data_IF_571922805682
#
_entry.id   IF_571922805682
#
_cell.length_a   1.000
_cell.length_b   1.000
_cell.length_c   1.000
_cell.angle_alpha   90.00
_cell.angle_beta   90.00
_cell.angle_gamma   90.00
#
_symmetry.space_group_name_H-M   'P 1'
#
loop_
_entity.id
_entity.type
_entity.pdbx_description
1 polymer ?
#
# COMPACT_ATOMS: atom_id res chain seq x y z
N UNK A 1 5.75 -7.27 -42.23
CA UNK A 1 5.58 -6.51 -41.30
C UNK A 1 4.73 -7.56 -40.34
N UNK A 2 4.96 -6.62 -38.79
CA UNK A 2 3.99 -7.47 -37.90
C UNK A 2 3.02 -7.09 -38.09
N UNK A 3 1.45 -7.58 -38.25
CA UNK A 3 -0.25 -7.32 -38.07
C UNK A 3 -0.57 -6.26 -36.58
N UNK A 4 -1.11 -5.35 -36.24
CA UNK A 4 -0.89 -4.90 -34.95
C UNK A 4 -1.85 -5.26 -33.88
N UNK A 5 -3.18 -6.39 -34.33
CA UNK A 5 -4.05 -7.16 -33.70
C UNK A 5 -2.91 -8.44 -33.11
N UNK A 6 -1.62 -8.59 -33.40
CA UNK A 6 -0.65 -9.92 -32.94
C UNK A 6 -0.37 -9.58 -31.69
N UNK A 7 0.25 -8.21 -31.55
CA UNK A 7 0.62 -7.51 -30.31
C UNK A 7 0.52 -7.46 -29.43
N UNK A 8 -0.96 -7.59 -29.33
CA UNK A 8 -1.61 -8.10 -27.43
C UNK A 8 -1.52 -9.70 -27.43
N UNK A 9 -1.56 -10.71 -28.62
CA UNK A 9 -1.30 -11.77 -28.51
C UNK A 9 -0.02 -11.72 -27.75
N UNK A 10 1.24 -11.45 -28.56
CA UNK A 10 2.57 -11.81 -27.91
C UNK A 10 2.40 -11.50 -26.88
N UNK A 11 2.28 -10.58 -26.37
CA UNK A 11 2.38 -9.75 -24.79
C UNK A 11 2.15 -10.72 -23.89
N UNK A 12 0.55 -11.01 -24.25
CA UNK A 12 -0.05 -11.51 -23.24
C UNK A 12 0.58 -13.29 -22.71
N UNK A 13 1.74 -13.32 -23.95
CA UNK A 13 2.28 -14.67 -23.62
C UNK A 13 3.76 -14.49 -23.23
N UNK A 14 3.83 -13.52 -22.71
CA UNK A 14 5.67 -13.09 -22.42
C UNK A 14 5.58 -14.53 -20.87
N UNK A 15 6.75 -14.91 -20.86
CA UNK A 15 7.33 -15.51 -19.45
C UNK A 15 7.64 -14.79 -18.55
N UNK A 16 6.97 -14.48 -17.31
CA UNK A 16 7.12 -14.29 -16.25
C UNK A 16 8.80 -14.23 -15.54
N UNK A 17 8.90 -15.66 -15.57
CA UNK A 17 10.40 -15.99 -14.66
C UNK A 17 11.06 -15.73 -16.12
N UNK A 18 12.82 -15.26 -15.68
CA UNK A 18 13.01 -14.74 -14.76
C UNK A 18 12.94 -13.48 -14.73
N UNK A 19 13.36 -12.95 -15.36
CA UNK A 19 12.91 -11.44 -15.25
C UNK A 19 11.83 -10.06 -14.69
N UNK A 20 10.94 -10.72 -15.42
CA UNK A 20 9.96 -9.44 -14.28
C UNK A 20 9.70 -10.32 -13.09
N UNK A 21 9.73 -11.51 -12.18
CA UNK A 21 9.74 -11.70 -11.45
C UNK A 21 11.03 -11.54 -10.49
N UNK A 22 12.29 -11.34 -10.89
CA UNK A 22 13.37 -10.82 -10.44
C UNK A 22 13.17 -9.03 -10.38
N UNK A 23 12.24 -8.36 -11.30
CA UNK A 23 11.77 -7.11 -11.32
C UNK A 23 10.79 -6.63 -10.33
N UNK A 24 9.84 -7.93 -10.43
CA UNK A 24 8.90 -7.69 -8.94
C UNK A 24 9.73 -7.60 -7.83
N UNK A 25 10.51 -8.70 -7.12
CA UNK A 25 11.37 -9.28 -6.20
C UNK A 25 12.15 -7.70 -5.59
N UNK A 26 13.19 -7.03 -7.05
CA UNK A 26 13.62 -6.01 -6.56
C UNK A 26 12.87 -4.87 -6.83
N UNK A 27 11.64 -4.25 -6.73
CA UNK A 27 11.04 -2.87 -6.81
C UNK A 27 10.24 -3.33 -5.04
N UNK A 28 10.16 -4.41 -4.88
CA UNK A 28 9.78 -5.33 -3.40
C UNK A 28 10.43 -4.53 -2.10
N UNK A 29 11.80 -5.56 -2.52
CA UNK A 29 12.75 -5.51 -1.57
C UNK A 29 13.00 -3.76 -1.19
N UNK A 30 13.41 -3.53 -2.62
CA UNK A 30 13.62 -1.68 -2.56
C UNK A 30 13.05 -1.12 -1.55
N UNK A 31 11.35 -1.16 -1.55
CA UNK A 31 10.26 -0.36 -1.07
C UNK A 31 10.17 -0.95 0.22
N UNK A 32 10.92 -2.15 0.31
CA UNK A 32 10.77 -2.47 1.87
C UNK A 32 11.61 -1.63 2.83
N UNK A 33 13.13 -1.48 2.20
CA UNK A 33 14.59 -0.88 2.56
C UNK A 33 14.35 0.65 2.63
N UNK A 34 13.16 1.14 2.14
CA UNK A 34 13.15 2.65 1.87
C UNK A 34 11.70 2.76 3.14
N UNK A 35 11.35 1.89 3.72
CA UNK A 35 10.45 1.94 5.41
C UNK A 35 11.66 2.60 6.24
N UNK A 36 11.15 3.08 7.36
CA UNK A 36 11.57 3.40 8.29
C UNK A 36 11.78 2.14 9.58
N UNK A 37 13.25 2.47 9.50
CA UNK A 37 13.69 1.03 10.85
C UNK A 37 13.91 -0.33 10.00
N UNK A 38 13.60 -0.17 8.72
CA UNK A 38 13.80 -1.53 7.65
C UNK A 38 15.46 -1.48 7.95
N UNK A 39 16.44 -0.72 7.79
CA UNK A 39 17.71 -1.08 7.75
C UNK A 39 18.21 -1.48 9.39
N UNK A 40 17.14 -1.30 10.07
CA UNK A 40 17.87 -1.19 11.90
C UNK A 40 17.48 -2.31 11.75
N UNK A 41 15.99 -3.18 11.68
CA UNK A 41 15.82 -4.76 11.51
C UNK A 41 17.09 -5.38 11.01
N UNK A 42 17.14 -5.14 9.70
CA UNK A 42 18.20 -6.25 8.84
C UNK A 42 19.48 -6.22 9.64
N UNK A 43 19.68 -5.61 10.46
CA UNK A 43 21.30 -5.39 11.54
C UNK A 43 20.75 -6.14 12.62
N UNK A 44 19.85 -5.95 13.16
CA UNK A 44 19.45 -6.98 15.02
C UNK A 44 19.00 -8.18 14.53
N UNK A 45 17.98 -8.42 13.71
CA UNK A 45 17.14 -9.24 13.02
C UNK A 45 16.67 -9.85 11.96
N UNK A 46 17.73 -10.13 11.33
CA UNK A 46 18.04 -10.49 9.80
C UNK A 46 17.19 -11.75 9.40
N UNK A 47 17.05 -12.55 9.89
CA UNK A 47 15.55 -13.22 9.76
C UNK A 47 14.19 -12.46 9.71
N UNK A 48 13.84 -11.67 10.37
CA UNK A 48 12.52 -11.18 10.29
C UNK A 48 12.65 -10.26 9.42
N UNK A 49 13.65 -9.19 8.97
CA UNK A 49 13.95 -8.96 7.85
C UNK A 49 13.61 -9.49 6.86
N UNK A 50 14.44 -10.54 6.50
CA UNK A 50 14.23 -11.35 5.30
C UNK A 50 12.85 -12.15 5.55
N UNK A 51 12.09 -12.12 6.43
CA UNK A 51 10.59 -13.05 6.45
C UNK A 51 9.79 -11.63 5.76
N UNK A 52 9.57 -10.33 6.34
CA UNK A 52 9.00 -9.35 5.94
C UNK A 52 9.53 -9.06 4.22
N UNK A 53 10.64 -9.36 4.06
CA UNK A 53 11.15 -9.38 2.18
C UNK A 53 10.29 -10.28 1.83
N UNK A 54 10.35 -11.43 2.44
CA UNK A 54 9.35 -12.23 1.43
C UNK A 54 7.61 -11.96 1.87
N UNK A 55 7.21 -11.62 2.86
CA UNK A 55 5.52 -10.88 2.66
C UNK A 55 5.71 -10.01 1.11
N UNK A 56 6.49 -8.82 1.09
CA UNK A 56 6.73 -8.02 0.15
C UNK A 56 6.53 -8.56 -1.37
N UNK A 57 7.12 -9.94 -1.23
CA UNK A 57 7.42 -10.73 -2.79
C UNK A 57 6.56 -11.29 -3.06
N UNK A 58 5.62 -12.07 -2.24
CA UNK A 58 5.16 -13.46 -2.02
C UNK A 58 3.61 -12.96 -1.12
N UNK A 59 3.55 -12.09 -0.43
CA UNK A 59 2.05 -11.65 -0.03
C UNK A 59 0.84 -11.48 -0.99
N UNK A 60 0.88 -11.74 -1.87
CA UNK A 60 -0.06 -11.98 -3.15
C UNK A 60 -0.55 -13.65 -2.43
N UNK A 61 0.49 -14.15 -2.78
CA UNK A 61 -0.01 -16.00 -2.96
C UNK A 61 0.00 -16.31 -1.31
N UNK A 62 0.85 -15.81 -0.57
CA UNK A 62 -0.56 -16.34 1.02
C UNK A 62 -1.15 -15.49 1.19
N UNK A 63 -1.88 -14.46 0.91
CA UNK A 63 -3.25 -13.81 1.10
C UNK A 63 -4.08 -14.60 0.30
N UNK A 64 -3.59 -14.85 -1.13
CA UNK A 64 -4.85 -15.55 -2.36
C UNK A 64 -4.71 -17.30 -1.51
N UNK A 65 -3.81 -17.92 -1.13
CA UNK A 65 -4.09 -19.35 -0.32
C UNK A 65 -4.73 -19.04 1.24
N UNK A 66 -4.86 -18.09 1.85
CA UNK A 66 -5.41 -17.99 3.13
C UNK A 66 -7.07 -18.18 2.78
N UNK A 67 -7.44 -17.55 1.88
CA UNK A 67 -8.86 -16.84 1.30
C UNK A 67 -9.19 -17.68 0.55
N UNK A 68 -8.13 -19.01 0.08
CA UNK A 68 -8.70 -20.22 -0.26
C UNK A 68 -8.48 -21.44 0.26
N UNK A 69 -8.48 -21.32 1.50
CA UNK A 69 -7.95 -22.24 2.61
C UNK A 69 -6.88 -23.61 2.31
N UNK A 70 -6.02 -22.93 1.36
CA UNK A 70 -4.81 -23.75 0.76
C UNK A 70 -3.96 -23.56 1.70
N UNK A 71 -2.60 -24.21 2.06
CA UNK A 71 -1.93 -23.86 2.73
C UNK A 71 -0.86 -23.19 2.48
N UNK A 72 -0.94 -21.78 3.55
CA UNK A 72 -0.29 -20.18 3.19
C UNK A 72 1.04 -20.87 2.85
N UNK A 73 1.87 -21.13 3.34
CA UNK A 73 3.24 -21.96 3.07
C UNK A 73 3.83 -22.58 1.58
N UNK A 74 2.39 -23.12 0.76
CA UNK A 74 2.81 -23.10 -0.60
C UNK A 74 3.35 -22.70 -1.27
N UNK A 75 3.48 -21.37 -1.16
CA UNK A 75 4.83 -20.62 -1.95
C UNK A 75 6.25 -20.94 -1.26
N UNK A 76 6.49 -21.65 -0.24
CA UNK A 76 7.89 -21.41 0.24
C UNK A 76 8.08 -23.27 -1.06
N UNK A 77 7.33 -23.84 -1.44
CA UNK A 77 7.66 -24.88 -2.22
C UNK A 77 8.66 -24.57 -3.54
N UNK A 78 8.45 -23.43 -3.88
CA UNK A 78 8.61 -23.25 -4.87
C UNK A 78 9.99 -22.17 -5.06
N UNK A 79 10.92 -22.75 -4.80
CA UNK A 79 12.30 -23.15 -4.38
C UNK A 79 13.09 -22.07 -5.36
N UNK A 80 13.22 -22.47 -6.66
CA UNK A 80 14.05 -21.03 -7.24
C UNK A 80 13.35 -19.87 -7.08
N UNK A 81 12.07 -19.45 -6.58
CA UNK A 81 11.77 -18.37 -6.64
C UNK A 81 12.29 -17.75 -5.26
N UNK A 82 11.73 -18.44 -4.51
CA UNK A 82 12.72 -18.33 -2.65
C UNK A 82 13.75 -17.88 -2.63
N UNK A 83 14.50 -19.12 -3.72
CA UNK A 83 16.09 -18.32 -3.45
C UNK A 83 16.55 -17.21 -4.71
N UNK A 84 15.90 -17.30 -5.60
CA UNK A 84 16.33 -16.06 -6.10
C UNK A 84 15.41 -14.48 -5.52
N UNK A 85 13.92 -14.19 -4.95
CA UNK A 85 13.75 -13.32 -3.82
C UNK A 85 14.66 -12.99 -2.78
N UNK A 86 15.26 -14.13 -1.93
CA UNK A 86 16.12 -14.08 -0.90
C UNK A 86 17.95 -13.45 -1.13
N UNK A 87 18.19 -14.09 -2.87
CA UNK A 87 19.61 -13.55 -3.16
C UNK A 87 19.39 -11.91 -3.66
N UNK A 88 17.74 -11.16 -3.94
CA UNK A 88 17.81 -9.97 -4.32
C UNK A 88 17.68 -9.53 -2.54
N UNK A 89 16.80 -10.01 -1.94
CA UNK A 89 16.86 -9.28 -0.57
C UNK A 89 18.60 -9.02 0.00
N UNK A 90 19.53 -10.23 -0.12
CA UNK A 90 20.52 -10.15 -0.06
C UNK A 90 21.00 -8.61 -0.20
N UNK A 91 21.41 -9.16 -1.44
CA UNK A 91 21.90 -7.84 -2.23
C UNK A 91 21.60 -6.35 -1.90
N UNK A 92 19.84 -6.11 -1.53
CA UNK A 92 19.63 -5.21 -1.41
C UNK A 92 20.06 -4.45 -0.19
N UNK A 93 20.09 -5.45 1.19
CA UNK A 93 20.92 -5.09 2.21
C UNK A 93 22.09 -5.35 2.74
N UNK A 94 22.49 -6.03 2.51
CA UNK A 94 24.11 -6.67 2.82
C UNK A 94 25.40 -6.09 1.35
N UNK A 95 25.25 -5.56 -0.13
CA UNK A 95 26.01 -5.79 -0.81
C UNK A 95 27.08 -4.39 -0.32
N UNK A 96 28.23 -4.47 -0.74
CA UNK A 96 29.24 -3.32 -0.02
C UNK A 96 29.12 -2.60 -1.23
N UNK A 97 28.98 -1.10 -0.08
CA UNK A 97 29.17 0.41 -0.30
C UNK A 97 27.41 0.28 -0.62
N UNK A 98 26.54 -0.49 -0.32
CA UNK A 98 25.36 -0.30 -1.06
C UNK A 98 24.92 0.02 -2.92
N UNK A 99 25.98 -0.89 -3.26
CA UNK A 99 26.27 -0.69 -4.88
C UNK A 99 24.29 -1.00 -5.31
N UNK A 100 24.57 -2.10 -5.32
CA UNK A 100 22.91 -3.09 -5.74
C UNK A 100 21.71 -1.98 -5.62
N UNK A 101 21.81 -1.55 -4.29
CA UNK A 101 20.65 -0.54 -4.04
C UNK A 101 20.99 0.90 -4.85
N UNK A 102 21.96 1.26 -4.87
CA UNK A 102 22.29 2.72 -5.51
C UNK A 102 21.93 2.12 -6.97
N UNK A 103 22.72 1.30 -7.94
CA UNK A 103 22.18 1.47 -9.22
C UNK A 103 20.65 1.04 -9.40
N UNK A 104 19.76 0.19 -8.68
CA UNK A 104 18.16 -0.07 -8.85
C UNK A 104 17.51 1.43 -8.63
N UNK A 105 18.52 2.37 -7.42
CA UNK A 105 17.47 3.94 -7.08
C UNK A 105 17.71 4.84 -8.33
N UNK A 106 18.92 4.39 -8.98
CA UNK A 106 18.70 5.49 -10.61
C UNK A 106 17.93 5.43 -10.81
N UNK A 107 17.30 6.58 -11.24
CA UNK A 107 15.84 7.19 -11.91
C UNK A 107 15.25 6.20 -13.16
N UNK A 108 16.10 5.88 -14.51
CA UNK A 108 15.98 5.30 -15.15
C UNK A 108 15.67 3.55 -14.94
N UNK A 109 16.46 3.03 -13.89
CA UNK A 109 16.49 1.83 -14.15
C UNK A 109 15.37 1.48 -12.80
N UNK A 110 15.03 2.44 -12.04
CA UNK A 110 13.78 2.30 -10.65
C UNK A 110 12.49 2.07 -11.79
N UNK A 111 12.89 3.41 -12.46
CA UNK A 111 11.76 3.27 -13.59
C UNK A 111 11.11 2.03 -14.23
N UNK A 112 11.95 1.18 -14.90
CA UNK A 112 12.23 0.23 -15.65
C UNK A 112 11.54 -1.09 -14.93
N UNK A 113 12.07 -1.28 -13.45
CA UNK A 113 11.92 -2.06 -12.72
C UNK A 113 10.32 -2.09 -12.49
N UNK A 114 9.94 -0.47 -12.01
CA UNK A 114 8.88 -0.77 -11.74
C UNK A 114 7.68 -1.00 -12.78
N UNK A 115 8.14 -0.55 -13.76
CA UNK A 115 6.78 -0.73 -15.05
C UNK A 115 6.97 -2.43 -15.03
N UNK A 116 8.33 -3.11 -15.27
CA UNK A 116 8.38 -4.81 -15.21
C UNK A 116 7.17 -5.06 -13.98
N UNK A 117 7.29 -4.94 -12.78
CA UNK A 117 6.54 -4.82 -11.70
C UNK A 117 5.07 -4.85 -12.09
N UNK A 118 4.29 -3.83 -12.85
CA UNK A 118 3.07 -3.54 -12.64
C UNK A 118 2.51 -4.47 -14.20
N UNK A 119 3.70 -5.08 -14.93
CA UNK A 119 3.41 -6.63 -16.00
C UNK A 119 3.32 -7.80 -14.95
N UNK A 120 4.20 -8.25 -13.95
CA UNK A 120 4.19 -8.91 -13.14
C UNK A 120 2.48 -9.27 -12.21
N UNK A 121 1.78 -8.23 -12.04
CA UNK A 121 0.98 -7.40 -11.22
C UNK A 121 -0.72 -8.64 -11.76
N UNK A 122 -0.24 -7.30 -13.49
CA UNK A 122 -1.65 -7.65 -14.13
C UNK A 122 -1.88 -9.31 -14.24
N UNK A 123 -0.54 -10.21 -14.42
CA UNK A 123 -0.69 -11.82 -14.72
C UNK A 123 -0.92 -11.83 -13.42
N UNK A 124 -0.60 -12.17 -12.31
CA UNK A 124 -0.88 -11.95 -11.00
C UNK A 124 -2.47 -12.24 -10.37
N UNK A 125 -3.26 -10.71 -10.91
CA UNK A 125 -4.46 -10.60 -10.86
C UNK A 125 -5.39 -11.54 -11.32
N UNK A 126 -5.06 -11.97 -12.96
CA UNK A 126 -5.51 -12.64 -13.96
C UNK A 126 -5.11 -14.24 -13.90
N UNK A 127 -4.33 -14.61 -13.09
CA UNK A 127 -3.95 -16.02 -12.80
C UNK A 127 -4.67 -16.03 -11.17
N UNK A 128 -5.09 -14.81 -10.40
CA UNK A 128 -6.02 -15.24 -9.56
C UNK A 128 -7.45 -15.31 -9.80
N UNK A 129 -7.94 -14.58 -10.52
CA UNK A 129 -9.58 -14.67 -11.25
C UNK A 129 -9.98 -16.14 -11.72
N UNK A 130 -8.68 -16.63 -12.34
CA UNK A 130 -8.87 -18.02 -13.23
C UNK A 130 -8.80 -19.29 -11.98
N UNK A 131 -7.67 -18.90 -11.40
CA UNK A 131 -8.04 -20.20 -9.95
C UNK A 131 -8.46 -20.01 -8.90
N UNK A 132 -9.41 -18.63 -8.63
CA UNK A 132 -10.70 -19.02 -8.20
C UNK A 132 -11.53 -19.49 -8.71
N UNK A 133 -12.21 -19.21 -10.17
CA UNK A 133 -12.94 -19.79 -10.94
C UNK A 133 -12.18 -21.26 -10.65
N UNK A 134 -11.46 -21.73 -10.74
CA UNK A 134 -11.05 -23.39 -10.48
C UNK A 134 -11.76 -24.02 -9.41
N UNK A 135 -11.50 -23.47 -8.33
CA UNK A 135 -12.50 -23.65 -7.23
C UNK A 135 -14.14 -23.26 -6.95
N UNK A 136 -14.18 -22.28 -7.36
CA UNK A 136 -15.55 -21.28 -7.05
C UNK A 136 -16.16 -20.92 -8.79
N UNK A 137 -16.90 -22.04 -9.06
CA UNK A 137 -17.38 -21.51 -10.43
C UNK A 137 -18.55 -20.39 -10.55
N UNK A 138 -18.18 -19.80 -11.26
CA UNK A 138 -19.47 -18.46 -11.30
C UNK A 138 -19.17 -17.57 -9.93
N UNK A 139 -18.56 -17.64 -9.03
CA UNK A 139 -18.70 -16.77 -8.15
C UNK A 139 -17.68 -16.02 -8.20
N UNK A 140 -18.34 -14.52 -8.81
CA UNK A 140 -17.07 -13.00 -9.22
C UNK A 140 -17.09 -13.03 -8.07
N UNK A 141 -17.74 -12.85 -6.76
CA UNK A 141 -17.00 -12.07 -5.43
C UNK A 141 -15.38 -12.72 -5.02
N UNK A 142 -16.24 -14.02 -5.08
CA UNK A 142 -14.79 -15.02 -4.76
C UNK A 142 -13.68 -14.60 -5.94
N UNK A 143 -13.78 -14.42 -6.85
CA UNK A 143 -12.76 -13.94 -8.03
C UNK A 143 -12.03 -12.73 -7.91
N UNK A 144 -13.23 -11.69 -8.04
CA UNK A 144 -12.49 -10.53 -7.39
C UNK A 144 -11.73 -10.61 -6.30
N UNK A 145 -11.92 -11.11 -5.21
CA UNK A 145 -11.22 -11.12 -4.15
C UNK A 145 -10.31 -11.61 -4.10
N UNK A 146 -10.11 -13.38 -4.61
CA UNK A 146 -8.69 -13.98 -5.17
C UNK A 146 -7.51 -13.05 -6.16
N UNK A 147 -8.09 -12.26 -7.12
CA UNK A 147 -8.02 -11.28 -7.56
C UNK A 147 -6.76 -10.23 -7.40
N UNK A 148 -7.78 -9.58 -6.64
CA UNK A 148 -7.37 -8.35 -5.98
C UNK A 148 -5.97 -8.79 -4.93
N UNK A 149 -6.30 -10.08 -3.96
CA UNK A 149 -5.34 -10.44 -3.43
C UNK A 149 -4.01 -11.07 -3.97
N UNK A 150 -4.27 -11.33 -4.72
CA UNK A 150 -2.69 -11.83 -5.62
C UNK A 150 -2.26 -10.31 -6.45
N UNK A 151 -2.91 -9.69 -6.39
CA UNK A 151 -2.19 -8.38 -7.03
C UNK A 151 -1.63 -7.30 -6.39
N UNK A 152 -2.24 -7.51 -5.06
CA UNK A 152 -1.72 -6.45 -4.22
C UNK A 152 -1.37 -6.41 -2.87
N UNK A 153 -1.72 -8.48 -2.37
CA UNK A 153 -1.61 -8.72 -0.87
C UNK A 153 -0.17 -8.44 -0.35
N UNK A 154 0.50 -7.83 -1.10
CA UNK A 154 1.78 -7.25 0.29
C UNK A 154 1.43 -6.10 0.77
N UNK A 155 0.60 -5.12 0.00
CA UNK A 155 0.06 -3.60 0.90
C UNK A 155 -1.32 -4.30 1.53
N UNK A 156 -1.82 -5.52 1.24
CA UNK A 156 -3.29 -5.27 2.10
C UNK A 156 -2.90 -5.94 3.25
N UNK A 157 -1.84 -6.73 3.42
CA UNK A 157 -1.24 -7.55 4.54
C UNK A 157 -0.02 -6.74 5.08
N UNK A 158 -0.07 -5.36 4.67
CA UNK A 158 1.21 -4.57 4.87
C UNK A 158 0.97 -4.35 6.72
N UNK A 159 0.20 -4.25 7.06
CA UNK A 159 -0.41 -4.24 8.86
C UNK A 159 0.34 -5.41 9.60
N UNK A 160 0.12 -6.67 9.13
CA UNK A 160 0.79 -7.68 9.63
C UNK A 160 2.80 -7.38 9.07
N UNK A 161 2.82 -7.26 7.98
CA UNK A 161 4.26 -7.35 7.96
C UNK A 161 4.52 -5.73 8.88
N UNK A 162 4.39 -4.80 8.99
CA UNK A 162 4.98 -3.66 10.30
C UNK A 162 4.90 -4.45 11.89
N UNK A 163 3.80 -5.28 12.00
CA UNK A 163 3.99 -6.55 13.08
C UNK A 163 5.49 -7.35 12.87
N UNK A 164 5.66 -7.87 12.01
CA UNK A 164 6.69 -8.59 11.94
C UNK A 164 8.03 -7.70 12.47
N UNK A 165 8.11 -6.55 11.97
CA UNK A 165 9.23 -5.68 12.56
C UNK A 165 9.02 -5.41 14.16
N UNK A 166 7.68 -5.58 14.51
CA UNK A 166 7.77 -4.84 16.20
C UNK A 166 6.99 -3.52 15.59
N UNK A 167 6.44 -2.80 14.50
CA UNK A 167 5.88 -1.82 14.19
C UNK A 167 3.91 -1.97 14.43
N UNK A 168 3.48 -1.27 15.27
CA UNK A 168 1.97 -1.13 15.19
C UNK A 168 1.57 -0.26 15.06
N UNK A 169 0.43 -0.11 13.71
CA UNK A 169 -0.20 0.90 13.51
C UNK A 169 -1.81 0.69 13.22
N UNK A 170 -2.49 0.62 14.49
CA UNK A 170 -4.21 0.25 13.57
C UNK A 170 -4.57 1.42 13.40
N UNK A 171 -4.46 2.65 13.02
CA UNK A 171 -4.91 3.96 12.83
C UNK A 171 -4.96 3.94 10.95
N UNK A 172 -3.77 3.45 10.79
CA UNK A 172 -3.80 3.26 9.07
C UNK A 172 -3.85 1.78 8.47
N UNK A 173 -5.00 1.64 8.08
CA UNK A 173 -4.89 0.64 6.80
C UNK A 173 -5.59 0.84 5.78
N UNK A 174 -5.08 -0.53 4.30
CA UNK A 174 -4.96 -0.34 3.43
C UNK A 174 -6.56 -0.14 2.90
N UNK A 175 -7.10 -0.68 3.77
CA UNK A 175 -8.78 -0.83 3.78
C UNK A 175 -9.77 0.73 3.85
N UNK A 176 -8.75 1.66 5.15
CA UNK A 176 -9.10 2.51 5.41
C UNK A 176 -9.52 3.45 4.56
N UNK A 177 -7.82 2.97 3.96
CA UNK A 177 -7.45 4.84 3.01
C UNK A 177 -6.43 3.78 1.92
N UNK A 178 -7.39 3.38 0.90
CA UNK A 178 -6.36 2.22 0.25
C UNK A 178 -5.75 3.14 -0.91
N UNK A 179 -4.45 2.89 -0.68
CA UNK A 179 -3.18 2.85 -1.72
C UNK A 179 -3.93 3.19 -3.55
N UNK A 180 -2.86 3.97 -4.13
CA UNK A 180 -3.14 3.61 -5.28
C UNK A 180 -3.01 2.20 -6.10
N UNK A 181 -1.86 1.30 -5.69
CA UNK A 181 -1.84 0.29 -6.06
C UNK A 181 -2.93 -0.69 -5.80
N UNK A 182 -3.43 -0.63 -4.37
CA UNK A 182 -4.28 -1.80 -3.81
C UNK A 182 -5.87 -1.22 -4.76
N UNK A 183 -5.51 0.15 -4.76
CA UNK A 183 -7.00 0.51 -5.78
C UNK A 183 -7.46 -0.01 -7.30
N UNK A 184 -6.18 0.23 -7.55
CA UNK A 184 -6.13 -0.26 -9.30
C UNK A 184 -6.33 -2.01 -9.17
N UNK A 185 -5.68 -2.61 -8.50
CA UNK A 185 -5.73 -4.42 -8.41
C UNK A 185 -7.72 -4.39 -7.93
N UNK A 186 -7.93 -3.55 -7.26
CA UNK A 186 -9.32 -4.11 -7.13
C UNK A 186 -10.21 -3.71 -8.60
N UNK A 187 -10.19 -2.47 -9.06
CA UNK A 187 -10.83 -2.08 -10.35
C UNK A 187 -10.01 -3.32 -11.71
N UNK A 188 -8.83 -4.02 -11.22
CA UNK A 188 -8.41 -4.78 -12.23
C UNK A 188 -9.18 -6.15 -11.98
N UNK A 189 -8.98 -6.20 -10.93
CA UNK A 189 -9.32 -7.91 -10.42
C UNK A 189 -11.10 -7.97 -10.77
N UNK A 190 -11.96 -6.97 -10.85
CA UNK A 190 -13.38 -6.43 -11.03
C UNK A 190 -13.43 -6.60 -12.80
N UNK A 191 -12.78 -6.14 -13.33
CA UNK A 191 -12.51 -5.89 -15.06
C UNK A 191 -11.98 -7.51 -15.16
N UNK A 192 -11.10 -8.32 -14.63
CA UNK A 192 -10.72 -9.41 -15.54
C UNK A 192 -11.78 -10.11 -14.70
N UNK A 193 -12.74 -10.44 -14.12
CA UNK A 193 -13.73 -11.36 -13.26
C UNK A 193 -14.82 -11.32 -14.59
N UNK A 194 -15.09 -9.68 -14.99
CA UNK A 194 -16.55 -9.64 -15.89
C UNK A 194 -15.97 -10.34 -17.48
N UNK A 195 -14.82 -10.26 -17.71
CA UNK A 195 -14.21 -10.85 -18.58
C UNK A 195 -14.01 -12.10 -18.71
N UNK A 196 -13.75 -12.54 -17.70
CA UNK A 196 -13.73 -13.88 -17.47
C UNK A 196 -15.57 -14.75 -17.51
N UNK A 197 -16.12 -13.87 -16.81
CA UNK A 197 -17.96 -14.05 -16.75
C UNK A 197 -18.73 -13.58 -18.42
N UNK A 198 -17.90 -13.67 -19.85
CA UNK A 198 -18.13 -13.20 -20.76
C UNK A 198 -19.36 -11.83 -21.06
N UNK A 199 -19.27 -11.01 -19.32
CA UNK A 199 -19.71 -9.90 -19.61
C UNK A 199 -19.25 -8.64 -20.69
N UNK A 200 -17.83 -8.77 -20.46
CA UNK A 200 -17.51 -7.61 -21.11
C UNK A 200 -17.08 -7.98 -22.67
N UNK A 201 -17.25 -7.69 -23.55
CA UNK A 201 -16.71 -7.59 -24.94
C UNK A 201 -15.60 -7.29 -25.96
N UNK A 202 -14.81 -7.99 -24.93
CA UNK A 202 -13.20 -7.51 -24.94
C UNK A 202 -12.63 -8.82 -25.01
N UNK A 203 -11.91 -9.12 -26.03
CA UNK A 203 -10.88 -10.26 -25.74
C UNK A 203 -9.72 -10.10 -24.50
N UNK A 204 -9.16 -11.55 -23.94
CA UNK A 204 -8.66 -11.60 -22.25
C UNK A 204 -7.26 -10.82 -22.87
N UNK A 205 -6.65 -11.27 -24.12
CA UNK A 205 -5.13 -10.55 -24.42
C UNK A 205 -5.62 -9.38 -24.29
N UNK A 206 -6.03 -8.23 -25.45
CA UNK A 206 -6.09 -7.46 -25.41
C UNK A 206 -6.84 -6.51 -24.27
N UNK A 207 -7.61 -6.91 -23.16
CA UNK A 207 -7.49 -6.85 -21.59
C UNK A 207 -6.39 -6.15 -21.00
N UNK A 208 -5.64 -7.82 -21.08
CA UNK A 208 -4.08 -7.67 -20.60
C UNK A 208 -3.63 -6.62 -21.13
N UNK A 209 -3.37 -6.05 -22.37
CA UNK A 209 -2.42 -5.63 -23.31
C UNK A 209 -2.83 -3.99 -22.72
N UNK A 210 -4.29 -3.64 -22.59
CA UNK A 210 -4.73 -2.24 -22.20
C UNK A 210 -4.67 -1.64 -20.92
N UNK A 211 -4.83 -2.66 -19.73
CA UNK A 211 -4.40 -2.77 -18.40
C UNK A 211 -3.26 -2.72 -18.17
N UNK A 212 -2.57 -3.09 -18.67
CA UNK A 212 -0.86 -3.23 -18.21
C UNK A 212 -0.24 -1.89 -18.94
N UNK A 213 -0.52 -1.65 -20.06
CA UNK A 213 -0.40 0.00 -20.19
C UNK A 213 -0.54 1.18 -19.70
N UNK A 214 -2.00 1.05 -19.64
CA UNK A 214 -2.76 1.83 -18.39
C UNK A 214 -1.77 1.55 -16.98
N UNK A 215 -1.61 0.59 -16.19
CA UNK A 215 -0.70 0.76 -15.06
C UNK A 215 0.48 0.75 -15.33
N UNK A 216 1.32 0.57 -16.09
CA UNK A 216 2.87 1.29 -16.56
C UNK A 216 2.88 2.39 -16.30
N UNK A 217 1.90 3.14 -17.82
CA UNK A 217 2.00 4.60 -18.20
C UNK A 217 1.64 5.33 -16.60
N UNK A 218 0.53 5.43 -15.71
CA UNK A 218 -0.03 5.63 -14.38
C UNK A 218 0.61 5.86 -13.65
N UNK A 219 2.35 4.99 -13.18
CA UNK A 219 3.12 3.73 -12.66
C UNK A 219 4.17 5.04 -12.53
N UNK A 220 4.89 4.70 -14.13
CA UNK A 220 5.89 6.20 -14.48
C UNK A 220 5.53 7.48 -14.39
N UNK A 221 4.38 7.95 -15.18
CA UNK A 221 3.79 9.35 -14.56
C UNK A 221 4.10 9.87 -13.12
N UNK A 222 3.66 9.02 -12.45
CA UNK A 222 3.53 9.25 -10.65
C UNK A 222 5.16 9.32 -10.29
N UNK A 223 5.81 8.56 -10.96
CA UNK A 223 7.09 8.14 -10.27
C UNK A 223 7.83 9.83 -10.88
N UNK A 224 7.80 10.09 -12.08
CA UNK A 224 8.23 11.37 -13.05
C UNK A 224 7.61 12.37 -12.29
N UNK A 225 6.85 12.57 -12.23
CA UNK A 225 5.87 13.63 -11.55
C UNK A 225 6.28 13.87 -9.90
N UNK A 226 6.41 13.31 -9.13
CA UNK A 226 6.65 12.87 -7.70
C UNK A 226 5.08 13.02 -7.01
N UNK A 227 3.89 13.19 -8.34
CA UNK A 227 2.69 13.54 -7.31
C UNK A 227 2.32 12.09 -6.31
N UNK A 228 1.99 12.56 -5.43
CA UNK A 228 0.66 11.79 -4.24
C UNK A 228 -0.78 11.51 -4.73
N UNK A 229 -0.74 12.04 -5.99
CA UNK A 229 -2.29 12.23 -6.49
C UNK A 229 -2.90 11.43 -7.24
N UNK A 230 -3.63 10.53 -6.97
CA UNK A 230 -3.75 8.99 -7.60
C UNK A 230 -4.74 9.60 -8.83
N UNK A 231 -4.16 9.00 -10.55
CA UNK A 231 -5.18 9.28 -11.60
C UNK A 231 -6.73 9.31 -11.06
N UNK A 232 -7.44 8.52 -10.73
CA UNK A 232 -8.71 8.76 -10.35
C UNK A 232 -8.78 9.33 -9.14
N UNK A 233 -8.09 10.47 -8.27
CA UNK A 233 -8.62 11.18 -7.49
C UNK A 233 -9.98 11.95 -7.86
N UNK A 234 -10.24 12.47 -8.99
CA UNK A 234 -10.94 13.57 -9.60
C UNK A 234 -12.65 12.27 -9.76
N UNK A 235 -12.64 11.33 -9.98
CA UNK A 235 -13.08 10.70 -10.31
C UNK A 235 -14.01 9.97 -8.93
N UNK A 236 -12.88 9.41 -7.99
CA UNK A 236 -12.95 9.27 -6.78
C UNK A 236 -13.91 10.30 -6.01
N UNK A 237 -13.49 11.63 -6.02
CA UNK A 237 -14.41 12.67 -5.40
C UNK A 237 -16.01 12.56 -6.21
N UNK A 238 -15.99 13.04 -7.25
CA UNK A 238 -17.35 12.25 -7.68
C UNK A 238 -18.42 11.61 -7.39
N UNK A 239 -17.68 10.21 -7.45
CA UNK A 239 -18.93 9.16 -7.16
C UNK A 239 -18.66 9.37 -5.48
N UNK A 240 -18.01 9.38 -4.87
CA UNK A 240 -17.87 9.78 -3.34
C UNK A 240 -18.83 10.96 -3.01
N UNK A 241 -18.87 11.73 -3.79
CA UNK A 241 -20.13 13.22 -3.79
C UNK A 241 -21.63 12.54 -4.40
N UNK A 242 -20.82 11.59 -5.25
CA UNK A 242 -22.68 10.63 -5.86
C UNK A 242 -23.46 10.34 -5.17
N UNK A 243 -22.47 8.59 -4.34
CA UNK A 243 -23.23 7.78 -3.85
C UNK A 243 -23.33 8.00 -2.29
N UNK A 244 -22.26 8.56 -1.51
CA UNK A 244 -22.18 8.85 -0.18
C UNK A 244 -22.79 10.14 0.24
N UNK A 245 -22.63 11.31 -0.22
CA UNK A 245 -23.00 12.59 -0.35
C UNK A 245 -21.81 13.08 0.48
N UNK A 246 -21.80 14.42 0.34
CA UNK A 246 -20.33 15.29 1.45
C UNK A 246 -20.92 15.17 2.86
N UNK A 247 -20.50 14.17 3.67
CA UNK A 247 -20.56 14.19 5.10
C UNK A 247 -19.64 15.28 5.31
N UNK A 248 -19.96 16.79 5.84
CA UNK A 248 -18.77 17.82 6.49
C UNK A 248 -18.55 16.77 7.68
N UNK A 249 -17.48 16.09 7.82
CA UNK A 249 -17.36 15.81 9.45
C UNK A 249 -16.61 17.22 9.99
N UNK A 250 -17.33 17.45 11.32
CA UNK A 250 -17.27 18.50 11.97
C UNK A 250 -15.58 18.75 12.27
N UNK A 251 -15.31 19.86 11.55
CA UNK A 251 -14.05 20.59 12.14
C UNK A 251 -14.34 20.92 13.49
N UNK A 252 -13.17 19.92 14.15
CA UNK A 252 -13.19 20.40 15.66
C UNK A 252 -12.91 21.75 16.27
N UNK A 253 -13.81 22.22 16.83
CA UNK A 253 -13.74 23.84 17.58
C UNK A 253 -12.70 24.01 18.19
N UNK A 254 -11.51 24.86 16.90
CA UNK A 254 -10.46 25.42 17.96
C UNK A 254 -10.64 27.09 17.66
N UNK A 255 -11.30 26.96 19.04
CA UNK A 255 -11.86 28.86 19.73
C UNK A 255 -10.72 29.22 19.75
N UNK A 256 -10.70 30.91 19.67
CA UNK A 256 -10.19 31.83 20.26
C UNK A 256 -8.18 31.86 19.66
N UNK A 257 -7.52 32.46 19.15
CA UNK A 257 -7.01 33.39 18.71
C UNK A 257 -6.83 34.37 17.45
N UNK A 258 -7.73 35.59 17.17
CA UNK A 258 -7.36 36.74 16.39
C UNK A 258 -8.47 37.68 16.95
N UNK A 259 -8.91 38.62 17.49
CA UNK A 259 -8.46 39.76 18.21
C UNK A 259 -9.02 40.93 17.13
N UNK A 260 -8.45 42.25 18.13
CA UNK A 260 -9.21 43.46 17.76
C UNK A 260 -10.69 43.56 17.22
N UNK A 261 -11.67 44.71 17.88
CA UNK A 261 -11.73 46.03 18.95
C UNK A 261 -12.74 46.21 19.03
N UNK A 262 -13.39 47.47 20.21
CA UNK A 262 -12.94 48.15 21.10
C UNK A 262 -13.92 48.75 21.85
N UNK A 263 -13.31 49.90 22.46
CA UNK A 263 -13.89 51.19 22.94
C UNK A 263 -14.40 51.16 24.32
N UNK A 264 -13.97 52.15 25.48
CA UNK A 264 -14.58 53.05 26.09
C UNK A 264 -15.19 52.18 27.97
N UNK A 265 -14.36 52.31 29.00
CA UNK A 265 -14.32 54.37 29.51
C UNK A 265 -13.60 54.10 31.29
N UNK A 266 -12.28 54.58 31.37
CA UNK A 266 -12.50 55.12 32.48
C UNK A 266 -11.59 54.79 33.28
N UNK A 267 -11.12 55.58 34.74
CA UNK A 267 -10.18 55.23 35.93
C UNK A 267 -11.62 54.82 36.92
N UNK A 268 -10.82 54.20 38.25
CA UNK A 268 -10.68 54.96 39.26
C UNK A 268 -9.41 54.43 40.60
N UNK A 269 -8.87 54.71 41.53
CA UNK A 269 -8.10 54.02 42.52
C UNK A 269 -8.63 54.44 44.00
N UNK A 270 -8.69 53.74 44.89
CA UNK A 270 -8.30 53.88 46.26
C UNK A 270 -8.76 52.34 46.90
N UNK A 271 -7.95 52.11 48.04
CA UNK A 271 -6.97 52.31 48.88
C UNK A 271 -7.54 52.15 50.20
N UNK A 272 -8.49 51.17 51.13
CA UNK A 272 -8.15 51.53 52.27
C UNK A 272 -8.85 50.57 53.36
N UNK A 273 -8.31 50.05 54.11
CA UNK A 273 -9.31 49.68 55.40
C UNK A 273 -9.75 49.36 56.27
N UNK A 274 -10.05 48.92 57.39
CA UNK A 274 -11.05 48.41 58.51
C UNK A 274 -11.20 47.13 58.72
N UNK A 275 -11.04 45.95 59.08
CA UNK A 275 -10.71 45.77 61.03
C UNK A 275 -11.51 45.40 61.77
N UNK A 276 -11.94 44.76 62.39
CA UNK A 276 -12.05 43.82 63.51
C UNK A 276 -12.76 42.23 63.21
N UNK A 277 -12.68 41.80 64.91
CA UNK A 277 -11.62 41.08 65.10
C UNK A 277 -11.72 39.57 66.23
N UNK A 278 -11.17 39.25 66.89
CA UNK A 278 -11.31 37.89 67.77
C UNK A 278 -12.00 36.86 67.50
N UNK A 279 -11.53 35.43 68.37
CA UNK A 279 -11.29 35.03 69.29
C UNK A 279 -10.82 33.91 69.47
N UNK A 280 -9.40 33.88 69.77
CA UNK A 280 -8.61 32.46 70.40
C UNK A 280 -9.23 30.67 70.32
N UNK A 281 -8.07 29.83 69.83
CA UNK A 281 -7.58 29.15 71.15
C UNK A 281 -6.03 28.46 70.82
N UNK A 282 -5.22 28.57 71.85
CA UNK A 282 -4.05 28.23 71.36
C UNK A 282 -4.08 27.05 72.69
N UNK A 283 -3.14 25.87 72.00
CA UNK A 283 -1.95 25.49 72.78
C UNK A 283 -1.39 24.03 72.57
N UNK A 284 -0.43 23.78 72.47
CA UNK A 284 0.92 22.84 73.07
C UNK A 284 0.74 21.34 73.14
N UNK A 285 1.70 20.22 72.70
CA UNK A 285 3.26 20.82 72.65
C UNK A 285 3.68 19.42 72.82
N UNK A 286 5.12 19.07 71.89
CA UNK A 286 5.83 17.92 72.06
C UNK A 286 5.30 16.98 71.90
N UNK A 287 6.72 15.78 71.45
CA UNK A 287 7.95 15.65 71.25
C UNK A 287 8.20 15.79 69.78
#
# INVERSE_FOLDING_TARGET
>A
AMELWQVPLRFSRLPMFPFFDLAHYVASVMALKEQRGAVEVSVRSPIACWFSAMLYCFGGSVLSSLMLAEPPVAFLAKGTNILLASSVWYFVFYCPQDLFYRCFAFLPLRLLVAGMKEVTRTWKITAGVAHADSHFKDAWLVMVAVGWARGAGGGLISNFEQLVRGVWKPETNELLKMSYPVKVTLIGAVLFTLQHGQYLPIARHNLVFLYTIFLVISKVTMMLTRSATSPFAPFEGALGHMFFGLQKIPSKVKSEAAASSNGSSVCDQSSEQHRDSVKKRQAKKTE
#
